data_IF_863226122171
#
_entry.id   IF_863226122171
#
_cell.length_a   1.000
_cell.length_b   1.000
_cell.length_c   1.000
_cell.angle_alpha   90.00
_cell.angle_beta   90.00
_cell.angle_gamma   90.00
#
_symmetry.space_group_name_H-M   'P 1'
#
loop_
_entity.id
_entity.type
_entity.pdbx_description
1 polymer ?
#
# COMPACT_ATOMS: atom_id res chain seq x y z
N UNK A 1 1.64 8.37 -11.67
CA UNK A 1 0.71 7.64 -12.79
C UNK A 1 1.67 7.18 -13.43
N UNK A 2 2.96 7.32 -13.92
CA UNK A 2 3.55 6.63 -15.01
C UNK A 2 4.28 5.26 -13.89
N UNK A 3 4.85 5.83 -13.18
CA UNK A 3 5.31 4.43 -12.26
C UNK A 3 4.20 3.57 -11.87
N UNK A 4 3.04 3.88 -11.38
CA UNK A 4 1.67 2.68 -10.97
C UNK A 4 1.83 1.98 -11.93
N UNK A 5 1.46 2.75 -13.46
CA UNK A 5 1.18 1.96 -15.03
C UNK A 5 2.07 0.90 -15.01
N UNK A 6 3.09 0.98 -14.74
CA UNK A 6 4.73 0.81 -15.52
C UNK A 6 4.70 -0.77 -14.32
N UNK A 7 5.46 -0.66 -13.07
CA UNK A 7 4.94 -1.37 -12.52
C UNK A 7 3.50 -2.55 -12.32
N UNK A 8 2.48 -1.73 -12.55
CA UNK A 8 1.56 -2.83 -12.86
C UNK A 8 1.59 -3.52 -13.60
N UNK A 9 1.84 -2.90 -14.91
CA UNK A 9 1.96 -3.65 -16.44
C UNK A 9 3.30 -4.61 -16.38
N UNK A 10 4.33 -4.38 -15.43
CA UNK A 10 5.64 -5.09 -15.82
C UNK A 10 5.30 -6.33 -14.04
N UNK A 11 4.75 -6.35 -13.08
CA UNK A 11 4.16 -7.03 -12.58
C UNK A 11 3.40 -8.06 -13.26
N UNK A 12 2.54 -7.75 -13.59
CA UNK A 12 1.15 -8.68 -14.67
C UNK A 12 2.13 -9.54 -15.92
N UNK A 13 3.25 -9.21 -16.84
CA UNK A 13 3.37 -9.56 -17.85
C UNK A 13 4.39 -10.81 -17.48
N UNK A 14 5.20 -10.32 -16.03
CA UNK A 14 6.11 -11.10 -15.37
C UNK A 14 5.80 -11.91 -14.86
N UNK A 15 4.67 -11.58 -13.75
CA UNK A 15 4.01 -12.93 -13.20
C UNK A 15 3.36 -14.06 -14.14
N UNK A 16 2.44 -13.54 -15.31
CA UNK A 16 1.59 -14.36 -16.43
C UNK A 16 3.01 -14.95 -16.60
N UNK A 17 4.03 -14.60 -17.23
CA UNK A 17 5.50 -15.80 -17.84
C UNK A 17 6.39 -16.53 -16.64
N UNK A 18 5.91 -16.17 -15.62
CA UNK A 18 6.42 -16.98 -14.87
C UNK A 18 6.08 -18.08 -14.13
N UNK A 19 4.64 -17.77 -13.86
CA UNK A 19 3.49 -19.27 -13.83
C UNK A 19 3.69 -19.70 -14.67
N UNK A 20 3.42 -19.37 -16.32
CA UNK A 20 3.86 -20.23 -17.41
C UNK A 20 4.72 -20.90 -17.66
N UNK A 21 6.05 -20.43 -17.47
CA UNK A 21 7.37 -21.00 -17.75
C UNK A 21 8.48 -21.45 -16.82
N UNK A 22 8.20 -20.61 -15.99
CA UNK A 22 9.10 -21.49 -14.17
C UNK A 22 7.94 -22.46 -13.34
N UNK A 23 9.00 -23.27 -12.62
CA UNK A 23 8.46 -24.07 -11.72
C UNK A 23 8.36 -22.65 -10.07
N UNK A 24 7.33 -22.31 -9.63
CA UNK A 24 7.02 -21.30 -8.60
C UNK A 24 7.74 -21.61 -7.12
N UNK A 25 8.09 -23.05 -6.93
CA UNK A 25 8.98 -23.62 -5.94
C UNK A 25 10.10 -23.69 -5.90
N UNK A 26 10.93 -23.67 -7.41
CA UNK A 26 12.39 -23.60 -7.58
C UNK A 26 12.48 -23.20 -8.95
N UNK A 27 13.34 -21.66 -8.45
CA UNK A 27 13.83 -21.10 -8.65
C UNK A 27 15.03 -21.18 -9.72
N UNK A 28 15.42 -21.91 -11.03
CA UNK A 28 16.42 -22.51 -11.20
C UNK A 28 16.73 -21.52 -12.46
N UNK A 29 17.79 -21.22 -12.74
CA UNK A 29 18.02 -20.69 -14.38
C UNK A 29 18.17 -19.08 -14.12
N UNK A 30 18.78 -18.53 -15.55
CA UNK A 30 19.20 -16.63 -15.06
C UNK A 30 17.11 -16.33 -15.75
N UNK A 31 16.52 -17.13 -16.14
CA UNK A 31 15.15 -16.62 -16.82
C UNK A 31 14.28 -16.44 -15.71
N UNK A 32 13.73 -17.51 -15.05
CA UNK A 32 13.25 -17.71 -13.65
C UNK A 32 13.31 -16.71 -12.65
N UNK A 33 14.79 -16.70 -12.94
CA UNK A 33 15.54 -15.60 -12.11
C UNK A 33 15.03 -14.10 -12.23
N UNK A 34 15.05 -13.82 -13.61
CA UNK A 34 15.23 -12.55 -13.77
C UNK A 34 13.52 -12.69 -14.07
N UNK A 35 12.81 -13.08 -14.05
CA UNK A 35 10.95 -12.89 -13.69
C UNK A 35 11.38 -13.06 -12.85
N UNK A 36 11.14 -13.70 -11.66
CA UNK A 36 10.76 -13.34 -10.38
C UNK A 36 11.14 -12.34 -9.85
N UNK A 37 12.76 -11.53 -10.24
CA UNK A 37 12.57 -10.37 -9.62
C UNK A 37 11.97 -9.06 -10.35
N UNK A 38 11.96 -9.08 -11.64
CA UNK A 38 10.86 -7.83 -12.99
C UNK A 38 9.36 -8.40 -12.22
N UNK A 39 8.91 -9.63 -11.47
CA UNK A 39 7.53 -9.53 -10.79
C UNK A 39 7.75 -8.70 -9.29
N UNK A 40 8.16 -9.46 -8.45
CA UNK A 40 8.12 -9.21 -6.87
C UNK A 40 8.69 -8.19 -6.81
N UNK A 41 9.93 -7.53 -7.25
CA UNK A 41 10.52 -6.89 -6.86
C UNK A 41 10.78 -5.70 -7.52
N UNK A 42 10.79 -5.78 -9.10
CA UNK A 42 10.91 -4.27 -9.79
C UNK A 42 9.61 -4.02 -10.43
N UNK A 43 8.81 -4.46 -10.61
CA UNK A 43 7.26 -4.13 -10.88
C UNK A 43 6.80 -3.70 -9.19
N UNK A 44 6.26 -4.31 -8.85
CA UNK A 44 6.24 -3.87 -7.63
C UNK A 44 6.69 -2.71 -6.64
N UNK A 45 8.24 -2.24 -6.61
CA UNK A 45 8.45 -0.96 -6.54
C UNK A 45 8.22 -0.22 -7.13
N UNK A 46 8.00 0.17 -8.23
CA UNK A 46 7.43 0.82 -9.23
C UNK A 46 6.17 1.28 -8.91
N UNK A 47 5.40 0.17 -8.77
CA UNK A 47 4.28 0.31 -8.44
C UNK A 47 3.47 0.98 -6.83
N UNK A 48 4.63 1.02 -5.85
CA UNK A 48 4.60 1.25 -4.56
C UNK A 48 4.78 2.65 -4.63
N UNK A 49 5.80 2.89 -5.65
CA UNK A 49 7.00 4.26 -5.59
C UNK A 49 5.68 5.46 -6.06
N UNK A 50 4.85 4.32 -7.01
CA UNK A 50 4.00 5.21 -7.50
C UNK A 50 2.74 5.99 -6.77
N UNK A 51 2.27 4.72 -6.26
CA UNK A 51 1.18 4.71 -5.30
C UNK A 51 1.71 5.72 -4.15
N UNK A 52 2.71 5.83 -3.42
CA UNK A 52 3.49 6.22 -2.12
C UNK A 52 3.27 7.99 -2.98
N UNK A 53 3.88 8.54 -4.39
CA UNK A 53 3.88 9.82 -4.25
C UNK A 53 2.21 9.97 -4.71
N UNK A 54 1.45 9.49 -5.28
CA UNK A 54 0.21 9.99 -5.46
C UNK A 54 -0.69 9.91 -4.14
N UNK A 55 -0.91 8.96 -3.20
CA UNK A 55 -1.38 9.45 -1.55
C UNK A 55 -0.65 10.24 -1.25
N UNK A 56 1.32 10.68 -0.98
CA UNK A 56 1.38 11.28 -0.88
C UNK A 56 1.38 13.06 -1.17
N UNK A 57 0.64 13.38 -2.40
CA UNK A 57 0.47 14.08 -2.99
C UNK A 57 -1.20 14.36 -2.56
N UNK A 58 -2.10 13.80 -1.88
CA UNK A 58 -3.39 13.82 -1.82
C UNK A 58 -3.64 14.35 -0.06
N UNK A 59 -2.56 13.43 0.72
CA UNK A 59 -2.23 13.90 1.95
C UNK A 59 -1.80 15.25 2.34
N UNK A 60 -1.05 15.99 1.69
CA UNK A 60 -0.19 17.29 1.79
C UNK A 60 -1.17 18.10 1.01
N UNK A 61 -2.42 17.86 0.36
CA UNK A 61 -3.31 18.85 -0.64
C UNK A 61 -4.81 19.09 0.48
N UNK A 62 -4.71 17.62 0.97
CA UNK A 62 -6.17 18.19 1.92
C UNK A 62 -5.33 18.61 3.17
N UNK A 63 -4.41 18.49 3.61
CA UNK A 63 -3.88 19.18 5.08
C UNK A 63 -3.55 20.40 4.51
N UNK A 64 -3.87 20.97 3.17
CA UNK A 64 -3.50 22.30 3.45
C UNK A 64 -4.94 23.92 2.68
N UNK A 65 -5.89 22.09 2.47
CA UNK A 65 -7.04 22.38 2.34
C UNK A 65 -8.18 21.98 2.79
N UNK A 66 -8.65 21.79 4.38
CA UNK A 66 -9.16 21.35 5.41
C UNK A 66 -10.77 21.21 4.47
N UNK A 67 -11.51 20.17 4.47
CA UNK A 67 -13.05 20.05 4.65
C UNK A 67 -14.01 20.47 5.69
N UNK A 68 -14.13 21.65 5.73
CA UNK A 68 -15.14 22.29 6.55
C UNK A 68 -16.61 21.35 6.71
N UNK A 69 -17.12 20.55 5.77
CA UNK A 69 -18.25 19.80 5.64
C UNK A 69 -18.89 18.73 6.42
N UNK A 70 -17.74 17.66 6.29
CA UNK A 70 -17.61 16.66 6.41
C UNK A 70 -18.58 16.25 7.82
N UNK A 71 -19.99 15.94 7.55
CA UNK A 71 -20.84 15.26 8.04
C UNK A 71 -20.74 13.98 8.68
N UNK A 72 -21.12 14.19 10.20
CA UNK A 72 -20.97 12.65 10.74
C UNK A 72 -20.84 11.37 10.42
N UNK A 73 -22.13 11.41 9.35
CA UNK A 73 -22.04 9.88 9.09
C UNK A 73 -21.45 9.45 8.26
N UNK A 74 -20.32 10.03 7.09
CA UNK A 74 -19.48 9.99 5.85
C UNK A 74 -18.45 9.38 7.02
N UNK A 75 -18.00 9.93 7.60
CA UNK A 75 -17.24 9.36 8.78
C UNK A 75 -17.16 7.75 9.24
N UNK A 76 -18.27 7.35 9.49
CA UNK A 76 -18.40 5.85 10.18
C UNK A 76 -18.02 5.31 8.60
N UNK A 77 -18.89 5.79 7.21
CA UNK A 77 -18.70 4.71 6.23
C UNK A 77 -16.88 4.71 5.64
N UNK A 78 -16.38 6.03 5.94
CA UNK A 78 -14.86 6.24 5.56
C UNK A 78 -14.20 5.11 6.86
N UNK A 79 -14.46 5.14 8.01
CA UNK A 79 -14.13 4.39 9.11
C UNK A 79 -14.02 2.61 8.62
N UNK A 80 -15.49 2.59 8.49
CA UNK A 80 -15.38 1.27 7.74
C UNK A 80 -14.75 0.62 6.10
N UNK A 81 -14.59 1.82 5.47
CA UNK A 81 -14.02 1.49 4.10
C UNK A 81 -12.53 1.09 4.66
N UNK A 82 -11.63 2.09 5.41
CA UNK A 82 -10.50 2.03 5.82
C UNK A 82 -10.11 0.67 6.85
N UNK A 83 -10.99 0.37 7.34
CA UNK A 83 -11.07 -1.28 7.64
C UNK A 83 -10.63 -2.22 6.69
N UNK A 84 -11.59 -2.25 5.41
CA UNK A 84 -11.63 -3.15 4.66
C UNK A 84 -10.42 -2.66 3.23
N UNK A 85 -10.17 -1.26 3.59
CA UNK A 85 -8.57 -1.25 2.68
C UNK A 85 -7.52 -1.85 3.41
N UNK A 86 -7.77 -1.91 4.93
CA UNK A 86 -6.47 -2.20 5.87
C UNK A 86 -6.26 -3.81 5.23
N UNK A 87 -7.25 -4.52 4.93
CA UNK A 87 -7.18 -6.25 4.38
C UNK A 87 -6.36 -6.03 3.14
N UNK A 88 -6.02 -5.10 1.97
CA UNK A 88 -5.70 -5.54 1.51
C UNK A 88 -4.04 -4.85 1.43
N UNK A 89 -4.20 -3.61 2.69
CA UNK A 89 -2.82 -3.59 2.81
C UNK A 89 -2.35 -5.09 3.68
N UNK A 90 -2.66 -5.62 4.06
CA UNK A 90 -2.96 -7.05 4.78
C UNK A 90 -2.25 -7.86 3.62
N UNK A 91 -3.17 -7.89 2.75
CA UNK A 91 -2.77 -8.83 1.13
C UNK A 91 -0.76 -8.54 1.06
N UNK A 92 -1.16 -7.40 0.46
CA UNK A 92 0.25 -7.45 -0.17
C UNK A 92 1.69 -7.23 1.01
N UNK A 93 1.19 -6.76 1.79
CA UNK A 93 2.30 -6.55 3.18
C UNK A 93 2.80 -7.37 3.93
N UNK A 94 1.54 -8.58 4.35
CA UNK A 94 1.68 -9.56 4.79
C UNK A 94 1.92 -10.97 4.48
N UNK A 95 1.71 -11.12 2.98
CA UNK A 95 1.91 -12.47 2.62
C UNK A 95 2.34 -12.40 1.29
N UNK A 96 2.67 -11.46 0.41
CA UNK A 96 3.73 -11.37 -0.38
C UNK A 96 4.89 -12.08 -0.34
N UNK A 97 5.60 -12.40 -1.44
CA UNK A 97 7.12 -13.11 -1.25
C UNK A 97 8.03 -12.47 -0.81
N UNK A 98 7.77 -10.93 -1.72
CA UNK A 98 8.93 -9.69 -1.24
C UNK A 98 8.48 -8.78 -0.54
N UNK A 99 9.47 -8.53 0.46
CA UNK A 99 9.31 -7.57 1.48
C UNK A 99 8.84 -6.39 0.80
N UNK A 100 8.43 -5.86 -0.31
CA UNK A 100 8.58 -4.47 -0.75
C UNK A 100 7.35 -3.73 -0.46
N UNK A 101 5.85 -4.62 -0.23
CA UNK A 101 4.61 -4.05 0.00
C UNK A 101 4.84 -3.64 1.80
N UNK A 102 5.42 -4.67 2.09
CA UNK A 102 5.53 -4.37 3.78
C UNK A 102 6.62 -3.08 4.09
N UNK A 103 7.44 -2.70 3.40
CA UNK A 103 8.52 -1.46 3.12
C UNK A 103 7.37 0.08 2.81
N UNK A 104 6.56 -0.17 1.89
CA UNK A 104 6.15 0.49 1.92
C UNK A 104 4.73 0.85 2.66
N UNK A 105 4.12 -0.32 3.24
CA UNK A 105 3.55 -0.30 4.47
C UNK A 105 3.32 0.73 5.34
N UNK A 106 4.92 0.64 5.77
CA UNK A 106 5.52 0.88 7.11
C UNK A 106 5.67 2.50 6.64
N UNK A 107 6.06 2.84 5.50
CA UNK A 107 6.52 4.37 5.12
C UNK A 107 5.19 5.03 5.16
N UNK A 108 3.90 4.30 4.70
CA UNK A 108 3.06 5.23 4.50
C UNK A 108 2.43 5.36 5.88
N UNK A 109 2.57 4.44 6.52
CA UNK A 109 2.05 4.26 8.61
C UNK A 109 2.78 5.32 9.05
N UNK A 110 4.35 5.57 9.04
CA UNK A 110 5.10 6.91 9.59
C UNK A 110 4.23 7.95 8.62
N UNK A 111 4.03 8.22 7.45
CA UNK A 111 3.55 9.61 6.53
C UNK A 111 2.15 9.81 7.00
N UNK A 112 1.84 9.44 6.78
CA UNK A 112 0.18 9.41 7.24
C UNK A 112 -0.30 9.72 8.77
N UNK A 113 0.17 8.99 9.48
CA UNK A 113 0.51 8.61 11.08
C UNK A 113 0.98 10.04 11.66
N UNK A 114 2.21 10.51 11.01
CA UNK A 114 2.85 11.74 11.28
C UNK A 114 2.21 13.10 11.25
N UNK A 115 1.26 12.85 9.91
CA UNK A 115 0.23 13.79 9.50
C UNK A 115 -0.89 13.60 10.77
N UNK A 116 -1.40 12.79 10.69
CA UNK A 116 -2.41 12.29 11.57
C UNK A 116 -2.07 13.25 12.93
N UNK A 117 -1.14 12.57 14.12
CA UNK A 117 -0.89 12.71 15.29
C UNK A 117 -0.90 14.65 14.78
N UNK A 118 -0.12 15.32 13.97
CA UNK A 118 -0.79 17.04 13.66
C UNK A 118 -2.13 17.51 13.91
N UNK A 119 -3.16 16.93 13.28
CA UNK A 119 -4.49 16.81 12.49
C UNK A 119 -5.05 16.29 13.98
N UNK A 120 -5.29 15.72 14.70
CA UNK A 120 -6.10 14.75 15.79
C UNK A 120 -7.44 15.28 16.12
N UNK A 121 -6.67 16.74 16.62
CA UNK A 121 -8.13 17.22 17.36
C UNK A 121 -9.05 17.35 16.35
N UNK A 122 -9.10 18.28 15.15
CA UNK A 122 -10.03 18.33 14.12
C UNK A 122 -9.86 17.12 13.03
N UNK A 123 -9.45 15.92 13.17
CA UNK A 123 -9.49 14.76 12.36
C UNK A 123 -10.77 14.74 11.48
N UNK A 124 -11.79 15.12 11.61
CA UNK A 124 -13.23 15.38 11.00
C UNK A 124 -13.09 16.30 9.72
N UNK A 125 -12.23 16.85 9.67
CA UNK A 125 -11.79 17.93 8.78
C UNK A 125 -10.89 17.18 7.84
N UNK A 126 -10.46 16.11 8.27
CA UNK A 126 -9.37 15.81 7.18
C UNK A 126 -9.47 13.96 7.23
N UNK A 127 -10.70 13.80 6.82
CA UNK A 127 -11.02 12.58 6.35
C UNK A 127 -9.84 11.62 5.66
N UNK A 128 -9.11 11.93 4.33
CA UNK A 128 -8.22 11.08 3.84
C UNK A 128 -7.07 10.94 4.55
N UNK A 129 -6.72 11.91 5.47
CA UNK A 129 -5.81 11.41 6.34
C UNK A 129 -5.65 10.22 7.42
N UNK A 130 -6.95 10.85 8.07
CA UNK A 130 -7.40 9.68 9.00
C UNK A 130 -7.88 8.17 8.10
N UNK A 131 -8.60 8.58 7.30
CA UNK A 131 -8.74 6.96 6.44
C UNK A 131 -7.17 6.67 6.48
N UNK A 132 -6.27 7.05 5.55
CA UNK A 132 -5.25 6.25 5.51
C UNK A 132 -4.34 6.13 7.16
N UNK A 133 -4.21 6.86 8.26
CA UNK A 133 -3.50 6.70 8.69
C UNK A 133 -4.24 5.12 9.96
N UNK A 134 -5.39 5.29 9.85
CA UNK A 134 -5.98 4.22 10.17
C UNK A 134 -6.08 3.07 9.25
N UNK A 135 -5.82 2.84 8.38
CA UNK A 135 -6.07 1.62 6.98
C UNK A 135 -4.55 1.31 7.52
N UNK A 136 -3.71 2.06 7.46
CA UNK A 136 -2.11 1.40 7.42
C UNK A 136 -1.47 1.19 8.89
N UNK A 137 -2.35 2.11 9.77
CA UNK A 137 -2.33 1.34 10.85
C UNK A 137 -2.67 0.12 11.50
N UNK A 138 -3.96 -0.04 10.86
CA UNK A 138 -4.62 -1.76 11.16
C UNK A 138 -4.13 -2.59 10.55
N UNK A 139 -3.57 -1.98 8.99
CA UNK A 139 -3.16 -3.60 7.84
C UNK A 139 -1.76 -3.50 7.74
N UNK A 140 -0.72 -2.85 8.44
CA UNK A 140 0.73 -2.90 8.53
C UNK A 140 0.82 -3.30 9.78
N UNK A 141 0.05 -3.22 10.91
CA UNK A 141 0.57 -3.62 12.20
C UNK A 141 -0.48 -5.44 11.86
N UNK A 142 -1.61 -5.56 11.57
CA UNK A 142 -2.03 -6.77 10.84
C UNK A 142 -0.56 -7.70 10.23
N UNK A 143 -0.02 -7.05 9.60
CA UNK A 143 1.21 -7.34 8.44
C UNK A 143 2.63 -7.97 9.14
N UNK A 144 2.73 -6.94 10.02
CA UNK A 144 3.91 -7.37 10.73
C UNK A 144 3.24 -8.59 11.78
N UNK A 145 2.23 -8.12 12.17
CA UNK A 145 2.12 -9.99 13.29
C UNK A 145 2.13 -11.01 12.32
N UNK A 146 1.39 -11.21 11.08
CA UNK A 146 1.21 -12.12 9.89
C UNK A 146 3.02 -12.81 9.32
N UNK A 147 3.62 -12.02 9.25
CA UNK A 147 4.78 -12.09 8.67
C UNK A 147 5.71 -12.86 9.99
N UNK A 148 5.30 -11.84 11.63
CA UNK A 148 5.89 -12.83 12.66
C UNK A 148 6.01 -14.59 12.56
N UNK A 149 4.26 -14.69 12.20
CA UNK A 149 3.78 -16.13 12.29
C UNK A 149 3.95 -17.21 11.44
N UNK A 150 4.09 -16.12 10.38
CA UNK A 150 4.62 -17.11 8.99
C UNK A 150 5.81 -17.41 9.00
#
# INVERSE_FOLDING_TARGET
>A
MYFYATGNGLHEVASAAFNEYCDPDIFSGDLCGGLFVNDFYTGNTMFFVGVLLMNTSLLITERRNPDETSAGSSQAALMVNAAVYAVTVLAYAGFDRAPVGLVYSVAMLLIAGGLFLNVRPQHRKFPFITYSALGYALGGSASLVARIWA
#
